data_IF_107582667680
#
_entry.id   IF_107582667680
#
_cell.length_a   1.000
_cell.length_b   1.000
_cell.length_c   1.000
_cell.angle_alpha   90.00
_cell.angle_beta   90.00
_cell.angle_gamma   90.00
#
_symmetry.space_group_name_H-M   'P 1'
#
loop_
_entity.id
_entity.type
_entity.pdbx_description
1 polymer ?
#
# COMPACT_ATOMS: atom_id res chain seq x y z
N UNK A 1 -8.85 -8.48 -22.56
CA UNK A 1 -8.64 -8.63 -21.11
C UNK A 1 -7.13 -7.40 -20.82
N UNK A 2 -7.52 -6.62 -19.47
CA UNK A 2 -6.11 -5.77 -18.87
C UNK A 2 -4.85 -6.24 -18.53
N UNK A 3 -3.65 -5.92 -18.48
CA UNK A 3 -2.37 -6.29 -18.11
C UNK A 3 -3.01 -7.48 -16.76
N UNK A 4 -1.99 -8.37 -17.17
CA UNK A 4 -1.68 -9.45 -15.78
C UNK A 4 -2.85 -10.45 -16.01
N UNK A 5 -4.20 -10.44 -17.12
CA UNK A 5 -5.43 -11.20 -16.80
C UNK A 5 -5.02 -12.52 -17.73
N UNK A 6 -5.63 -13.02 -17.65
CA UNK A 6 -5.80 -14.48 -18.54
C UNK A 6 -6.73 -14.92 -18.56
N UNK A 7 -7.25 -16.11 -18.78
CA UNK A 7 -8.82 -17.09 -18.57
C UNK A 7 -8.20 -17.77 -17.36
N UNK A 8 -6.92 -18.04 -17.04
CA UNK A 8 -6.89 -18.48 -15.81
C UNK A 8 -6.28 -17.97 -14.78
N UNK A 9 -5.52 -17.15 -15.09
CA UNK A 9 -4.73 -16.77 -13.73
C UNK A 9 -4.26 -14.82 -13.82
N UNK A 10 -4.43 -14.18 -12.52
CA UNK A 10 -4.34 -12.86 -12.82
C UNK A 10 -3.32 -12.66 -11.99
N UNK A 11 -2.10 -11.67 -12.37
CA UNK A 11 -0.91 -11.48 -12.30
C UNK A 11 -1.28 -10.49 -10.86
N UNK A 12 -0.68 -9.94 -9.88
CA UNK A 12 -0.35 -9.46 -8.24
C UNK A 12 0.37 -9.36 -8.25
N UNK A 13 0.87 -8.01 -8.09
CA UNK A 13 2.48 -7.48 -7.69
C UNK A 13 2.53 -7.36 -6.12
N UNK A 14 3.26 -7.74 -5.21
CA UNK A 14 3.57 -7.45 -3.53
C UNK A 14 4.66 -6.91 -3.56
N UNK A 15 4.61 -5.65 -2.81
CA UNK A 15 5.85 -4.89 -2.13
C UNK A 15 5.73 -5.51 -0.33
N UNK A 16 7.08 -6.04 -0.10
CA UNK A 16 7.05 -6.52 1.30
C UNK A 16 8.60 -5.94 1.41
N UNK A 17 8.29 -5.36 2.93
CA UNK A 17 9.70 -4.86 3.32
C UNK A 17 10.69 -5.59 3.67
N UNK A 18 12.27 -5.56 3.44
CA UNK A 18 13.22 -6.27 3.87
C UNK A 18 12.92 -6.50 5.83
N UNK A 19 13.09 -7.32 6.16
CA UNK A 19 12.87 -7.13 8.18
C UNK A 19 14.26 -7.08 8.85
N UNK A 20 15.32 -7.23 7.60
CA UNK A 20 16.76 -6.62 8.23
C UNK A 20 16.54 -5.42 8.49
N UNK A 21 15.98 -4.32 7.75
CA UNK A 21 16.37 -2.95 7.36
C UNK A 21 14.99 -2.10 7.57
N UNK A 22 14.18 -2.79 8.21
CA UNK A 22 12.80 -2.14 8.45
C UNK A 22 13.04 -0.74 9.62
N UNK A 23 13.80 -1.14 10.49
CA UNK A 23 14.63 -0.03 11.55
C UNK A 23 14.87 1.06 10.56
N UNK A 24 15.15 1.23 9.62
CA UNK A 24 15.94 2.33 8.86
C UNK A 24 17.11 2.24 9.48
N UNK A 25 18.11 1.75 10.01
CA UNK A 25 19.68 1.68 10.13
C UNK A 25 19.96 2.43 11.42
N UNK A 26 18.82 2.65 12.03
CA UNK A 26 19.27 3.77 13.43
C UNK A 26 19.13 3.44 14.53
N UNK A 27 19.46 1.85 14.56
CA UNK A 27 19.65 1.14 16.14
C UNK A 27 18.54 1.26 16.54
N UNK A 28 17.25 1.34 16.15
CA UNK A 28 15.91 0.78 16.58
C UNK A 28 16.12 -0.92 16.52
N UNK A 29 15.23 -1.48 17.52
CA UNK A 29 15.21 -3.04 17.51
C UNK A 29 13.72 -3.01 17.22
N UNK A 30 13.59 -3.23 15.85
CA UNK A 30 11.94 -4.01 15.37
C UNK A 30 11.43 -5.10 16.05
N UNK A 31 10.12 -5.14 15.89
CA UNK A 31 9.58 -6.38 16.62
C UNK A 31 9.59 -7.50 15.08
N UNK A 32 9.63 -8.86 15.99
CA UNK A 32 9.61 -10.10 14.66
C UNK A 32 8.18 -10.11 14.39
N UNK A 33 8.38 -9.52 13.17
CA UNK A 33 7.21 -9.59 11.75
C UNK A 33 7.39 -10.79 11.60
N UNK A 34 7.64 -11.71 11.47
CA UNK A 34 8.18 -12.92 10.48
C UNK A 34 8.77 -12.81 9.10
N UNK A 35 8.85 -14.06 8.36
CA UNK A 35 8.92 -13.89 6.39
C UNK A 35 7.48 -13.27 5.71
N UNK A 36 8.16 -11.69 5.54
CA UNK A 36 6.43 -11.54 4.86
C UNK A 36 6.26 -11.84 3.66
N UNK A 37 7.69 -12.73 2.42
CA UNK A 37 7.35 -13.51 1.52
C UNK A 37 6.52 -14.48 1.91
N UNK A 38 6.85 -14.92 3.39
CA UNK A 38 6.35 -17.00 3.12
C UNK A 38 4.79 -16.33 3.65
N UNK A 39 4.71 -15.20 4.42
CA UNK A 39 2.92 -15.10 4.35
C UNK A 39 2.00 -14.81 3.22
N UNK A 40 3.05 -13.51 2.56
CA UNK A 40 2.07 -13.70 0.69
C UNK A 40 1.99 -15.00 0.18
N UNK A 41 2.64 -15.53 0.16
CA UNK A 41 2.68 -16.83 -0.87
C UNK A 41 1.51 -18.06 0.16
N UNK A 42 1.77 -18.10 2.07
CA UNK A 42 0.53 -18.61 2.01
C UNK A 42 -0.64 -18.45 1.78
N UNK A 43 -1.07 -16.83 1.91
CA UNK A 43 -2.18 -16.14 1.91
C UNK A 43 -2.89 -16.63 0.48
N UNK A 44 -1.92 -16.34 -1.01
CA UNK A 44 -1.97 -16.82 -2.35
C UNK A 44 -2.61 -17.90 -2.52
N UNK A 45 -1.51 -18.93 -1.90
CA UNK A 45 -1.85 -20.47 -1.65
C UNK A 45 -3.49 -20.83 -1.45
N UNK A 46 -3.97 -20.31 0.18
CA UNK A 46 -5.10 -20.29 0.50
C UNK A 46 -6.07 -19.45 -0.77
N UNK A 47 -6.33 -18.52 -1.20
CA UNK A 47 -7.60 -17.87 -1.66
C UNK A 47 -7.40 -19.12 -3.07
N UNK A 48 -6.02 -19.23 -4.09
CA UNK A 48 -5.93 -19.85 -5.55
C UNK A 48 -6.97 -21.58 -4.63
N UNK A 49 -6.93 -22.36 -3.56
CA UNK A 49 -7.17 -23.34 -3.26
C UNK A 49 -8.78 -23.35 -2.95
N UNK A 50 -9.02 -21.55 -2.89
CA UNK A 50 -10.56 -21.39 -2.64
C UNK A 50 -11.53 -21.43 -3.99
N UNK A 51 -10.45 -21.55 -5.13
CA UNK A 51 -11.23 -20.84 -6.41
C UNK A 51 -10.35 -19.71 -7.09
N UNK A 52 -9.73 -19.14 -6.28
CA UNK A 52 -9.19 -17.85 -6.75
C UNK A 52 -9.89 -16.54 -6.83
N UNK A 53 -9.06 -15.94 -7.49
CA UNK A 53 -10.19 -14.16 -7.50
C UNK A 53 -10.59 -14.33 -9.09
N UNK A 54 -12.57 -14.05 -8.97
CA UNK A 54 -13.03 -14.34 -9.97
C UNK A 54 -13.08 -15.60 -10.69
N UNK A 55 -12.46 -16.46 -9.75
CA UNK A 55 -12.25 -18.08 -10.82
C UNK A 55 -10.91 -17.67 -11.20
N UNK A 56 -9.85 -16.98 -11.01
CA UNK A 56 -8.84 -17.30 -11.73
C UNK A 56 -7.70 -17.36 -10.49
N UNK A 57 -6.60 -18.18 -10.94
CA UNK A 57 -5.34 -18.44 -9.58
C UNK A 57 -4.45 -16.70 -9.69
N UNK A 58 -4.14 -16.62 -8.85
CA UNK A 58 -3.23 -15.66 -8.26
C UNK A 58 -1.68 -15.84 -8.52
N UNK A 59 -1.25 -15.41 -9.78
CA UNK A 59 -0.06 -15.27 -9.62
C UNK A 59 1.11 -14.35 -9.15
N UNK A 60 1.46 -14.74 -7.77
CA UNK A 60 2.15 -13.39 -7.57
C UNK A 60 3.62 -13.27 -7.91
N UNK A 61 3.92 -11.98 -7.59
CA UNK A 61 5.27 -10.98 -8.06
C UNK A 61 5.53 -10.34 -6.98
N UNK A 62 7.09 -10.88 -6.40
CA UNK A 62 7.14 -10.53 -5.07
C UNK A 62 8.32 -9.40 -5.11
N UNK A 63 8.41 -8.84 -4.78
CA UNK A 63 9.28 -7.49 -4.96
C UNK A 63 9.46 -6.84 -3.40
N UNK A 64 10.82 -7.49 -2.60
CA UNK A 64 11.22 -7.00 -1.44
C UNK A 64 12.15 -5.52 -1.91
N UNK A 65 11.99 -4.99 -0.58
CA UNK A 65 12.35 -3.47 -0.77
C UNK A 65 13.26 -3.36 0.75
N UNK A 66 14.36 -2.35 0.28
CA UNK A 66 15.02 -1.97 1.57
C UNK A 66 14.27 -0.79 2.19
N UNK A 67 13.81 -0.59 3.72
CA UNK A 67 13.48 0.96 3.82
C UNK A 67 14.26 1.85 3.95
N UNK A 68 15.92 0.85 4.12
CA UNK A 68 17.09 1.88 4.93
C UNK A 68 17.68 2.45 3.12
N UNK A 69 17.45 1.96 1.91
CA UNK A 69 18.01 2.58 0.90
C UNK A 69 16.59 3.21 0.45
N UNK A 70 15.56 3.35 0.83
CA UNK A 70 13.82 4.09 -0.04
C UNK A 70 14.27 5.28 -0.31
N UNK A 71 14.07 5.14 -1.77
CA UNK A 71 14.06 6.89 -2.42
C UNK A 71 13.33 6.71 -3.56
N UNK A 72 12.42 8.43 -3.82
CA UNK A 72 12.04 8.47 -4.81
C UNK A 72 12.39 7.62 -6.11
N UNK A 73 13.21 7.46 -6.42
CA UNK A 73 14.30 6.80 -7.77
C UNK A 73 14.05 5.21 -7.38
N UNK A 74 14.46 4.62 -6.18
CA UNK A 74 13.90 3.12 -6.09
C UNK A 74 12.65 2.52 -6.26
N UNK A 75 11.43 3.70 -5.60
CA UNK A 75 10.05 3.50 -5.92
C UNK A 75 9.48 3.72 -6.87
N UNK A 76 10.02 4.54 -7.80
CA UNK A 76 9.40 4.61 -9.03
C UNK A 76 10.35 3.58 -9.96
N UNK A 77 11.21 3.26 -9.50
CA UNK A 77 11.47 1.32 -10.40
C UNK A 77 10.68 0.53 -10.16
N UNK A 78 10.12 0.67 -8.76
CA UNK A 78 9.23 -1.20 -8.36
C UNK A 78 7.60 -0.41 -9.11
N UNK A 79 7.59 0.66 -9.34
CA UNK A 79 6.69 1.11 -9.98
C UNK A 79 6.70 0.19 -11.06
N UNK A 80 7.54 0.88 -12.10
CA UNK A 80 7.98 0.43 -13.86
C UNK A 80 8.03 -1.02 -13.99
N UNK A 81 8.77 -1.53 -12.93
CA UNK A 81 9.25 -2.87 -12.86
C UNK A 81 7.53 -3.68 -12.77
N UNK A 82 7.11 -3.65 -12.26
CA UNK A 82 5.85 -4.11 -12.12
C UNK A 82 4.96 -3.66 -13.56
N UNK A 83 4.68 -2.85 -13.47
CA UNK A 83 3.90 -1.89 -14.87
C UNK A 83 4.16 -2.22 -16.35
N UNK A 84 5.53 -2.34 -16.41
CA UNK A 84 5.91 -2.39 -17.85
C UNK A 84 6.97 -3.63 -18.13
N UNK A 85 7.31 -4.30 -16.77
CA UNK A 85 8.21 -5.53 -16.84
C UNK A 85 6.82 -6.68 -16.86
N UNK A 86 6.59 -6.62 -15.45
CA UNK A 86 5.86 -7.97 -14.99
C UNK A 86 4.62 -7.85 -15.30
N UNK A 87 3.51 -6.38 -15.86
CA UNK A 87 1.99 -6.12 -16.18
C UNK A 87 1.63 -6.42 -15.16
N UNK A 88 1.80 -6.47 -14.11
CA UNK A 88 0.69 -7.37 -13.22
C UNK A 88 -0.87 -6.45 -13.54
N UNK A 89 -2.07 -6.94 -12.61
CA UNK A 89 -3.16 -6.76 -12.82
C UNK A 89 -3.44 -5.44 -11.70
N UNK A 90 -2.72 -5.50 -10.43
CA UNK A 90 -2.83 -4.48 -9.06
C UNK A 90 -1.60 -4.89 -8.12
N UNK A 91 -1.77 -4.26 -7.82
CA UNK A 91 -0.16 -4.29 -6.70
C UNK A 91 -0.93 -3.74 -5.23
N UNK A 92 -0.45 -5.13 -4.29
CA UNK A 92 -0.20 -4.75 -2.93
C UNK A 92 0.77 -3.53 -2.36
N UNK A 93 0.49 -2.61 -1.71
CA UNK A 93 1.00 -2.04 -1.04
C UNK A 93 1.41 -1.84 0.01
N UNK A 94 2.76 -2.06 0.77
CA UNK A 94 3.04 -2.12 2.30
C UNK A 94 4.18 -1.18 2.72
N UNK A 95 4.28 -0.70 2.20
CA UNK A 95 5.73 0.62 1.81
C UNK A 95 6.30 1.71 1.16
N UNK A 96 5.44 1.66 -0.08
CA UNK A 96 5.56 2.88 -0.92
C UNK A 96 5.19 4.05 -0.06
N UNK A 97 6.32 5.10 -0.19
CA UNK A 97 5.82 6.64 0.44
C UNK A 97 5.87 7.57 -0.09
N UNK A 98 6.34 7.35 -1.34
CA UNK A 98 6.08 8.74 -2.40
C UNK A 98 5.05 8.74 -3.39
N UNK A 99 4.56 9.98 -3.67
CA UNK A 99 3.82 10.38 -3.93
C UNK A 99 3.73 10.32 -5.60
N UNK A 100 4.79 9.96 -6.12
CA UNK A 100 5.61 9.61 -7.51
C UNK A 100 5.30 8.40 -7.88
N UNK A 101 5.36 7.48 -7.15
CA UNK A 101 5.07 5.89 -7.06
C UNK A 101 4.07 5.79 -7.02
N UNK A 102 3.29 6.19 -6.56
CA UNK A 102 1.50 6.08 -6.45
C UNK A 102 0.90 6.71 -7.52
N UNK A 103 1.32 7.91 -8.31
CA UNK A 103 1.29 8.17 -9.84
C UNK A 103 1.79 8.03 -10.46
N UNK A 104 2.73 6.95 -10.37
CA UNK A 104 3.20 5.92 -11.73
C UNK A 104 2.12 5.00 -12.08
N UNK A 105 1.55 4.15 -10.80
CA UNK A 105 0.82 3.00 -10.67
C UNK A 105 -1.25 3.03 -10.95
N UNK A 106 -1.51 4.77 -10.91
CA UNK A 106 -2.25 5.53 -11.63
C UNK A 106 -1.90 5.58 -13.02
N UNK A 107 -0.86 6.26 -13.15
CA UNK A 107 -0.84 6.64 -14.84
C UNK A 107 -0.57 5.28 -15.64
N UNK A 108 -0.20 3.95 -14.91
CA UNK A 108 -0.50 2.78 -15.96
C UNK A 108 -1.86 2.11 -15.37
N UNK A 109 -2.80 2.40 -15.03
CA UNK A 109 -3.94 2.04 -14.94
C UNK A 109 -3.99 0.96 -13.80
N UNK A 110 -2.76 0.49 -13.19
CA UNK A 110 -2.30 -0.27 -12.13
C UNK A 110 -3.28 0.36 -10.71
N UNK A 111 -4.37 -1.46 -10.66
CA UNK A 111 -4.61 -1.05 -9.26
C UNK A 111 -4.06 -1.04 -8.38
N UNK A 112 -4.05 -0.34 -7.57
CA UNK A 112 -3.75 0.19 -5.88
C UNK A 112 -4.29 -0.83 -4.56
N UNK A 113 -3.76 -1.86 -4.26
CA UNK A 113 -3.95 -1.79 -2.74
C UNK A 113 -3.43 -1.44 -1.68
N UNK A 114 -3.41 0.01 -0.98
CA UNK A 114 -2.60 0.04 0.02
C UNK A 114 -2.96 0.01 1.23
N UNK A 115 -1.93 -1.20 1.56
CA UNK A 115 -2.00 -1.83 2.87
C UNK A 115 -0.93 -1.21 3.84
N UNK A 116 -0.14 -0.46 3.21
CA UNK A 116 0.24 0.52 4.00
C UNK A 116 0.23 1.28 5.26
N UNK A 117 1.12 1.83 5.80
CA UNK A 117 1.10 2.77 7.15
C UNK A 117 1.27 4.23 7.19
N UNK A 118 0.62 5.09 5.88
CA UNK A 118 0.92 6.11 5.38
C UNK A 118 -0.47 6.31 4.88
N UNK A 119 -0.84 7.69 6.16
CA UNK A 119 -2.52 7.78 5.87
C UNK A 119 -2.14 8.79 4.77
N UNK A 120 -3.19 9.00 3.85
CA UNK A 120 -3.71 10.14 2.48
C UNK A 120 -4.78 10.87 2.66
N UNK A 121 -4.42 12.10 2.23
CA UNK A 121 -4.97 12.97 2.26
C UNK A 121 -6.73 13.15 1.51
N UNK A 122 -7.44 13.78 1.47
CA UNK A 122 -8.59 13.25 0.94
C UNK A 122 -8.44 13.93 -0.78
N UNK A 123 -7.68 14.97 -0.95
CA UNK A 123 -7.31 15.07 -2.44
C UNK A 123 -6.44 14.33 -3.13
N UNK A 124 -5.19 13.55 -2.64
CA UNK A 124 -5.07 12.25 -2.55
C UNK A 124 -5.66 10.93 -3.12
N UNK A 125 -6.41 10.47 -2.38
CA UNK A 125 -7.70 9.88 -2.83
C UNK A 125 -8.11 10.11 -3.93
N UNK A 126 -8.68 11.71 -4.32
CA UNK A 126 -9.53 11.64 -5.15
C UNK A 126 -8.84 12.12 -6.79
N UNK A 127 -7.46 11.93 -6.37
CA UNK A 127 -6.51 12.01 -7.59
C UNK A 127 -6.05 10.25 -8.25
N UNK A 128 -6.08 9.95 -7.73
CA UNK A 128 -5.72 8.51 -7.46
C UNK A 128 -6.71 7.21 -7.65
N UNK A 129 -8.22 8.02 -7.93
CA UNK A 129 -9.02 7.65 -8.70
C UNK A 129 -8.95 6.84 -10.14
N UNK A 130 -9.52 5.78 -10.50
CA UNK A 130 -10.31 4.51 -9.95
C UNK A 130 -9.07 3.32 -9.31
N UNK A 131 -7.77 3.76 -9.12
CA UNK A 131 -6.63 3.10 -8.84
C UNK A 131 -6.33 2.80 -7.66
N UNK A 132 -7.06 3.65 -6.79
CA UNK A 132 -6.59 3.56 -5.52
C UNK A 132 -7.38 2.56 -4.28
N UNK A 133 -7.33 1.48 -3.93
CA UNK A 133 -8.66 0.85 -2.98
C UNK A 133 -6.99 1.00 -1.44
N UNK A 134 -7.32 1.74 -0.44
CA UNK A 134 -6.42 1.85 1.04
C UNK A 134 -7.50 1.10 2.18
N UNK A 135 -7.26 0.22 2.08
CA UNK A 135 -8.22 -0.43 3.37
C UNK A 135 -7.64 -0.29 5.15
N UNK A 136 -6.12 0.29 5.03
CA UNK A 136 -5.95 0.31 6.41
C UNK A 136 -6.19 2.02 6.71
N UNK A 137 -6.26 2.70 5.67
CA UNK A 137 -6.43 4.01 6.23
C UNK A 137 -7.64 5.01 5.34
N UNK A 138 -8.64 5.56 6.41
CA UNK A 138 -9.48 6.52 5.82
C UNK A 138 -8.62 7.69 5.58
N UNK A 139 -8.74 9.09 4.66
CA UNK A 139 -8.29 10.45 4.32
C UNK A 139 -8.17 10.87 6.05
N UNK A 140 -6.67 11.02 6.11
CA UNK A 140 -6.44 11.66 7.37
C UNK A 140 -7.09 12.92 7.65
N UNK A 141 -7.41 13.82 7.00
CA UNK A 141 -8.67 14.68 7.51
C UNK A 141 -9.52 14.08 8.09
N UNK A 142 -10.08 13.09 8.04
CA UNK A 142 -11.21 12.35 9.03
C UNK A 142 -10.66 11.76 10.40
N UNK A 143 -9.55 11.16 10.67
CA UNK A 143 -8.70 11.51 11.98
C UNK A 143 -8.78 12.98 12.69
N UNK A 144 -8.23 13.79 11.79
CA UNK A 144 -8.11 14.86 12.32
C UNK A 144 -9.40 16.00 12.56
N UNK A 145 -10.41 15.50 12.30
CA UNK A 145 -11.75 15.87 12.52
C UNK A 145 -12.13 15.31 13.93
N UNK A 146 -11.83 14.17 13.62
CA UNK A 146 -12.51 12.83 15.15
C UNK A 146 -11.62 14.11 16.30
N UNK A 147 -9.96 13.93 16.26
CA UNK A 147 -9.56 14.09 17.41
C UNK A 147 -9.93 15.72 17.79
N UNK A 148 -9.49 16.34 17.03
CA UNK A 148 -10.22 17.70 17.62
C UNK A 148 -11.62 17.89 18.18
N UNK A 149 -12.67 16.94 17.30
CA UNK A 149 -13.82 16.89 18.00
C UNK A 149 -13.22 16.52 19.77
N UNK A 150 -12.82 15.31 20.17
CA UNK A 150 -12.48 14.55 21.51
C UNK A 150 -12.23 15.68 22.24
N UNK A 151 -10.96 16.67 21.23
CA UNK A 151 -9.92 17.05 22.26
C UNK A 151 -10.91 18.71 22.93
N UNK A 152 -11.75 18.78 21.70
CA UNK A 152 -13.17 19.79 22.44
C UNK A 152 -13.95 19.30 23.58
N UNK A 153 -14.00 18.27 23.62
CA UNK A 153 -15.39 17.55 24.39
C UNK A 153 -14.28 17.28 25.66
N UNK A 154 -13.16 16.86 25.91
CA UNK A 154 -12.44 17.20 27.19
C UNK A 154 -11.79 18.41 27.42
N UNK A 155 -12.50 19.36 27.30
CA UNK A 155 -12.12 21.14 27.50
C UNK A 155 -10.79 21.34 27.55
N UNK A 156 -10.13 20.38 26.47
CA UNK A 156 -8.31 20.73 26.05
C UNK A 156 -8.17 22.37 25.54
N UNK A 157 -9.15 22.69 24.96
CA UNK A 157 -9.05 23.84 24.36
C UNK A 157 -9.89 24.96 25.30
N UNK A 158 -9.00 26.48 25.59
CA UNK A 158 -9.29 27.71 26.12
C UNK A 158 -10.85 28.10 25.29
N UNK A 159 -11.72 28.77 25.88
CA UNK A 159 -13.14 29.08 25.82
C UNK A 159 -13.24 29.89 24.84
N UNK A 160 -12.43 30.45 24.25
CA UNK A 160 -12.22 31.55 23.08
C UNK A 160 -11.69 30.81 21.54
N UNK A 161 -11.51 29.86 21.51
CA UNK A 161 -11.17 28.83 20.44
C UNK A 161 -11.98 27.74 19.77
N UNK A 162 -11.88 28.57 18.76
CA UNK A 162 -13.02 27.92 17.49
C UNK A 162 -12.20 26.38 17.16
N UNK A 163 -12.92 25.61 16.81
CA UNK A 163 -12.61 24.18 16.52
C UNK A 163 -13.25 24.11 15.50
N UNK A 164 -13.28 24.25 14.27
CA UNK A 164 -14.01 23.79 12.84
C UNK A 164 -14.49 24.67 12.14
#
# INVERSE_FOLDING_TARGET
MGPGISNSAIRIGFIVPNPKTAAGGTGFVDGESGDAKVQVLAMVKYVNEQGGLAGREIDPVIRVVDSATDSVQQENAVCTGFTEEDKVFAVVLTGIREASARSCFAQANTVMIDAGSSPLSRSEFSALKPYLWAPSFTPIENYAQTLATGLREQDFFGPDVKVG
#
